data_IF_389165211276
#
_entry.id   IF_389165211276
#
_cell.length_a   1.000
_cell.length_b   1.000
_cell.length_c   1.000
_cell.angle_alpha   90.00
_cell.angle_beta   90.00
_cell.angle_gamma   90.00
#
_symmetry.space_group_name_H-M   'P 1'
#
loop_
_entity.id
_entity.type
_entity.pdbx_description
1 polymer ?
#
# COMPACT_ATOMS: atom_id res chain seq x y z
N UNK A 1 -5.87 -14.79 -22.58
CA UNK A 1 -5.37 -13.62 -23.76
C UNK A 1 -6.00 -12.62 -23.09
N UNK A 2 -4.35 -11.74 -22.34
CA UNK A 2 -4.63 -10.42 -21.99
C UNK A 2 -4.91 -9.17 -22.57
N UNK A 3 -6.34 -8.38 -22.54
CA UNK A 3 -6.09 -7.18 -23.31
C UNK A 3 -5.62 -6.13 -22.41
N UNK A 4 -3.83 -5.80 -22.60
CA UNK A 4 -3.53 -4.42 -21.83
C UNK A 4 -4.95 -3.42 -22.77
N UNK A 5 -5.20 -2.60 -21.84
CA UNK A 5 -6.02 -1.38 -22.26
C UNK A 5 -5.20 -0.71 -23.15
N UNK A 6 -6.10 -0.90 -24.37
CA UNK A 6 -5.55 0.10 -25.51
C UNK A 6 -5.08 1.15 -25.14
N UNK A 7 -4.14 2.00 -25.86
CA UNK A 7 -3.49 3.21 -25.21
C UNK A 7 -4.69 4.43 -26.13
N UNK A 8 -6.29 4.20 -26.27
CA UNK A 8 -6.81 4.92 -26.71
C UNK A 8 -7.44 5.24 -25.44
N UNK A 9 -7.73 4.44 -24.30
CA UNK A 9 -8.28 4.45 -22.90
C UNK A 9 -7.44 5.36 -22.44
N UNK A 10 -8.49 6.28 -21.55
CA UNK A 10 -7.79 7.19 -20.49
C UNK A 10 -7.67 6.22 -18.88
N UNK A 11 -6.44 5.70 -18.90
CA UNK A 11 -6.16 4.73 -17.95
C UNK A 11 -4.80 4.97 -17.57
N UNK A 12 -4.56 4.99 -15.82
CA UNK A 12 -2.63 4.66 -16.19
C UNK A 12 -3.18 3.67 -15.33
N UNK A 13 -1.77 2.19 -15.53
CA UNK A 13 -1.77 0.90 -15.32
C UNK A 13 -0.31 0.89 -14.32
N UNK A 14 -0.59 -0.34 -13.12
CA UNK A 14 0.79 -0.50 -12.71
C UNK A 14 0.70 -2.17 -12.49
N UNK A 15 1.36 -3.28 -13.11
CA UNK A 15 1.31 -4.59 -12.91
C UNK A 15 2.49 -5.36 -11.44
N UNK A 16 2.07 -5.51 -10.73
CA UNK A 16 2.74 -6.36 -9.32
C UNK A 16 2.81 -7.47 -9.16
N UNK A 17 4.54 -7.90 -9.37
CA UNK A 17 4.35 -9.31 -8.94
C UNK A 17 4.18 -9.71 -7.50
N UNK A 18 3.72 -10.67 -7.14
CA UNK A 18 3.50 -11.00 -5.92
C UNK A 18 3.70 -12.66 -5.44
N UNK A 19 3.92 -12.97 -4.49
CA UNK A 19 4.42 -14.04 -3.58
C UNK A 19 3.09 -14.81 -3.05
N UNK A 20 2.25 -14.65 -3.41
CA UNK A 20 0.94 -15.03 -3.24
C UNK A 20 0.44 -15.81 -4.70
N UNK A 21 -0.74 -16.61 -3.94
CA UNK A 21 -1.60 -17.51 -5.21
C UNK A 21 -3.09 -17.04 -5.18
N UNK A 22 -3.55 -17.05 -5.88
CA UNK A 22 -4.80 -16.23 -6.84
C UNK A 22 -5.81 -15.60 -5.46
N UNK A 23 -6.24 -16.83 -4.42
CA UNK A 23 -7.15 -17.15 -3.43
C UNK A 23 -6.52 -16.07 -2.65
N UNK A 24 -5.41 -15.70 -2.33
CA UNK A 24 -5.26 -15.51 -1.23
C UNK A 24 -4.58 -14.06 -1.46
N UNK A 25 -4.49 -13.19 -2.84
CA UNK A 25 -4.28 -12.59 -3.01
C UNK A 25 -6.03 -11.91 -3.23
N UNK A 26 -6.85 -12.45 -3.61
CA UNK A 26 -8.28 -11.85 -3.42
C UNK A 26 -8.50 -11.91 -2.13
N UNK A 27 -8.82 -12.66 -1.37
CA UNK A 27 -8.87 -12.35 0.51
C UNK A 27 -8.11 -10.76 0.68
N UNK A 28 -7.33 -10.78 -0.10
CA UNK A 28 -6.03 -9.63 0.70
C UNK A 28 -6.80 -8.14 0.07
N UNK A 29 -7.61 -8.14 -1.06
CA UNK A 29 -8.52 -7.55 -1.50
C UNK A 29 -9.57 -7.10 -1.30
N UNK A 30 -10.58 -8.00 -0.22
CA UNK A 30 -11.47 -7.62 0.58
C UNK A 30 -11.09 -6.37 1.50
N UNK A 31 -9.88 -5.86 2.14
CA UNK A 31 -9.87 -5.25 2.74
C UNK A 31 -9.29 -3.76 2.20
N UNK A 32 -10.25 -3.16 2.07
CA UNK A 32 -10.22 -1.96 1.08
C UNK A 32 -9.34 -0.74 2.45
N UNK A 33 -9.91 -0.97 3.38
CA UNK A 33 -9.24 0.18 4.08
C UNK A 33 -6.99 -0.30 3.97
N UNK A 34 -7.11 -1.33 4.28
CA UNK A 34 -6.02 -1.75 4.41
C UNK A 34 -5.48 -1.41 3.00
N UNK A 35 -6.14 -1.71 1.93
CA UNK A 35 -5.13 -1.82 0.42
C UNK A 35 -4.97 0.04 0.19
N UNK A 36 -5.84 0.97 0.85
CA UNK A 36 -5.48 2.50 0.42
C UNK A 36 -4.58 2.85 1.43
N UNK A 37 -4.68 2.49 3.17
CA UNK A 37 -3.41 3.04 4.14
C UNK A 37 -2.11 1.90 3.27
N UNK A 38 -1.87 1.61 2.66
CA UNK A 38 -0.36 1.65 2.38
C UNK A 38 0.13 2.17 1.47
N UNK A 39 -0.72 3.31 0.62
CA UNK A 39 -0.54 4.04 -0.45
C UNK A 39 0.48 5.12 0.80
N UNK A 40 1.33 5.25 0.48
CA UNK A 40 2.63 6.49 1.10
C UNK A 40 2.15 7.72 0.83
N UNK A 41 1.08 7.99 -0.78
CA UNK A 41 0.98 9.22 -0.93
C UNK A 41 -0.10 10.06 -0.34
N UNK A 42 -1.07 8.68 0.29
CA UNK A 42 -1.98 9.26 1.07
C UNK A 42 -1.94 9.58 2.57
N UNK A 43 -1.82 10.73 3.16
CA UNK A 43 -2.24 11.22 4.34
C UNK A 43 -3.31 11.02 4.96
N UNK A 44 -4.13 10.53 5.07
CA UNK A 44 -5.69 10.19 5.47
C UNK A 44 -6.12 10.97 6.70
N UNK A 45 -6.91 12.21 6.85
CA UNK A 45 -7.71 12.59 7.89
C UNK A 45 -8.80 11.64 8.33
N UNK A 46 -9.16 11.15 7.05
CA UNK A 46 -10.61 10.18 7.38
C UNK A 46 -10.44 8.95 6.05
N UNK A 47 -10.59 7.56 6.91
CA UNK A 47 -11.18 6.47 6.02
C UNK A 47 -12.01 5.58 6.35
N UNK A 48 -13.44 6.19 7.02
CA UNK A 48 -14.19 5.22 7.18
C UNK A 48 -15.70 4.68 6.53
N UNK A 49 -15.56 3.17 7.52
CA UNK A 49 -16.98 2.50 6.25
C UNK A 49 -18.20 3.42 6.49
N UNK A 50 -18.92 3.46 5.67
CA UNK A 50 -20.48 3.73 5.71
C UNK A 50 -21.53 2.93 5.05
N UNK A 51 -21.14 1.76 4.71
CA UNK A 51 -22.02 0.66 4.03
C UNK A 51 -21.15 -0.59 4.31
N UNK A 52 -22.00 -1.82 3.82
CA UNK A 52 -21.65 -2.77 3.23
C UNK A 52 -20.24 -2.93 2.32
N UNK A 53 -20.10 -1.98 1.41
CA UNK A 53 -19.39 -2.11 0.59
C UNK A 53 -18.86 -0.33 0.28
N UNK A 54 -19.37 0.76 0.95
CA UNK A 54 -19.09 1.86 0.60
C UNK A 54 -18.48 2.67 2.29
N UNK A 55 -17.52 3.64 1.69
CA UNK A 55 -16.26 4.50 2.51
C UNK A 55 -16.81 5.76 2.23
N UNK A 56 -16.23 6.32 3.26
CA UNK A 56 -15.80 8.14 2.88
C UNK A 56 -14.40 8.32 3.12
N UNK A 57 -13.37 8.73 2.57
CA UNK A 57 -12.36 8.92 2.22
C UNK A 57 -12.01 10.41 2.31
N UNK A 58 -11.86 10.71 3.21
CA UNK A 58 -10.39 11.98 3.41
C UNK A 58 -9.24 12.39 3.38
N UNK A 59 -8.70 12.38 2.54
CA UNK A 59 -7.16 12.32 2.31
C UNK A 59 -6.47 13.44 1.79
N UNK A 60 -5.45 13.97 2.02
CA UNK A 60 -4.18 14.85 1.56
C UNK A 60 -3.65 13.35 0.78
N UNK A 61 -3.67 13.68 -0.69
CA UNK A 61 -2.80 13.42 -1.50
C UNK A 61 -0.86 14.16 -2.24
N UNK A 62 -0.41 13.45 -1.42
CA UNK A 62 0.66 14.17 -1.51
C UNK A 62 1.63 14.11 -2.65
N UNK A 63 0.91 13.39 -3.82
CA UNK A 63 1.72 13.60 -5.42
C UNK A 63 1.47 14.57 -6.16
N UNK A 64 0.31 15.13 -5.79
CA UNK A 64 -0.37 16.52 -6.33
C UNK A 64 -0.16 17.58 -5.05
N UNK A 65 -0.44 17.33 -4.23
CA UNK A 65 -0.33 18.36 -2.97
C UNK A 65 -1.81 18.74 -2.54
N UNK A 66 -3.05 18.04 -3.08
CA UNK A 66 -4.01 18.41 -2.73
C UNK A 66 -5.13 17.12 -2.09
N UNK A 67 -6.20 18.17 -1.26
CA UNK A 67 -6.90 17.28 -0.30
C UNK A 67 -8.50 16.99 -1.34
N UNK A 68 -8.42 15.16 -0.97
CA UNK A 68 -9.12 14.32 -1.67
C UNK A 68 -10.75 14.25 -0.63
N UNK A 69 -11.43 14.48 -1.40
CA UNK A 69 -12.60 14.09 -0.09
C UNK A 69 -13.97 13.55 -1.10
N UNK A 70 -14.34 12.28 -1.19
CA UNK A 70 -15.04 11.64 -2.15
C UNK A 70 -15.26 10.53 -1.22
N UNK A 71 -16.78 9.94 -1.61
CA UNK A 71 -17.04 8.23 -0.79
C UNK A 71 -16.96 7.15 -2.02
N UNK A 72 -16.56 6.35 -1.55
CA UNK A 72 -15.91 4.97 -2.26
C UNK A 72 -17.18 3.78 -2.35
N UNK A 73 -17.48 3.84 -3.30
CA UNK A 73 -18.26 2.11 -3.84
C UNK A 73 -17.64 1.03 -4.21
N UNK A 74 -17.61 -0.05 -3.54
CA UNK A 74 -16.45 -1.00 -3.90
C UNK A 74 -17.59 -2.03 -4.45
N UNK A 75 -17.15 -2.65 -6.01
CA UNK A 75 -18.03 -3.92 -6.18
C UNK A 75 -17.01 -5.19 -6.35
N UNK A 76 -17.50 -6.08 -6.38
CA UNK A 76 -16.82 -7.57 -6.38
C UNK A 76 -16.69 -7.53 -8.63
N UNK A 77 -15.64 -7.71 -9.02
CA UNK A 77 -15.99 -8.31 -10.68
C UNK A 77 -14.78 -9.28 -10.62
N UNK A 78 -14.77 -9.89 -11.50
CA UNK A 78 -14.14 -11.47 -12.37
C UNK A 78 -12.92 -11.53 -11.64
N UNK A 79 -12.26 -12.14 -10.55
CA UNK A 79 -11.30 -12.02 -10.27
C UNK A 79 -10.35 -11.16 -9.32
N UNK A 80 -11.32 -9.91 -8.99
CA UNK A 80 -10.94 -8.95 -8.91
C UNK A 80 -11.98 -7.64 -8.13
N UNK A 81 -11.29 -6.93 -7.40
CA UNK A 81 -12.09 -5.78 -6.99
C UNK A 81 -12.47 -3.86 -7.66
N UNK A 82 -13.37 -3.85 -8.21
CA UNK A 82 -13.03 -2.18 -8.98
C UNK A 82 -13.89 -1.41 -7.33
N UNK A 83 -12.92 0.29 -7.37
CA UNK A 83 -13.73 0.96 -6.36
C UNK A 83 -13.85 2.39 -7.35
N UNK A 84 -15.28 2.57 -7.26
CA UNK A 84 -15.78 3.93 -8.13
C UNK A 84 -16.10 5.06 -7.02
N UNK A 85 -15.75 6.04 -7.82
CA UNK A 85 -15.47 6.83 -7.01
C UNK A 85 -16.55 8.30 -7.18
N UNK A 86 -17.18 8.98 -6.24
CA UNK A 86 -18.17 9.74 -6.30
C UNK A 86 -18.05 11.13 -6.92
N UNK A 87 -17.22 11.80 -6.70
CA UNK A 87 -15.71 13.27 -6.91
C UNK A 87 -14.79 12.65 -7.25
N UNK A 88 -14.20 13.77 -8.02
CA UNK A 88 -12.87 13.63 -8.61
C UNK A 88 -12.61 13.28 -10.02
N UNK A 89 -11.40 13.81 -11.04
CA UNK A 89 -11.10 13.20 -12.51
C UNK A 89 -10.88 11.98 -11.98
N UNK A 90 -10.73 11.47 -11.15
CA UNK A 90 -10.22 9.42 -10.74
C UNK A 90 -12.05 9.01 -10.64
N UNK A 91 -11.89 8.47 -12.40
CA UNK A 91 -13.47 7.43 -11.70
C UNK A 91 -13.37 6.42 -11.22
N UNK A 92 -12.68 5.74 -11.66
CA UNK A 92 -12.85 4.38 -10.58
C UNK A 92 -11.38 3.49 -10.66
N UNK A 93 -10.75 3.10 -9.38
CA UNK A 93 -9.55 2.44 -9.81
C UNK A 93 -10.32 0.27 -9.91
N UNK A 94 -9.43 -0.29 -10.75
CA UNK A 94 -9.76 -1.73 -10.74
C UNK A 94 -8.84 -2.81 -10.16
N UNK A 95 -8.78 -3.41 -9.16
CA UNK A 95 -7.81 -4.31 -8.93
C UNK A 95 -8.07 -5.63 -9.17
N UNK A 96 -7.04 -6.45 -10.34
CA UNK A 96 -7.04 -7.86 -11.06
C UNK A 96 -6.25 -8.16 -10.63
N UNK A 97 -6.88 -9.82 -10.34
CA UNK A 97 -5.59 -10.64 -10.10
C UNK A 97 -5.19 -11.73 -11.63
N UNK A 98 -4.42 -11.88 -11.85
CA UNK A 98 -3.84 -12.72 -12.78
C UNK A 98 -2.90 -14.20 -12.39
N UNK A 99 -3.52 -14.89 -11.89
CA UNK A 99 -3.12 -16.02 -12.21
C UNK A 99 -1.49 -16.13 -12.79
N UNK A 100 -0.60 -17.20 -12.08
CA UNK A 100 0.37 -17.34 -13.09
C UNK A 100 0.62 -19.09 -13.22
N UNK A 101 1.78 -19.46 -14.32
CA UNK A 101 1.23 -21.31 -14.36
C UNK A 101 2.88 -21.60 -13.48
N UNK A 102 3.30 -20.71 -12.57
CA UNK A 102 4.22 -21.03 -11.12
C UNK A 102 3.30 -21.01 -10.14
N UNK A 103 2.07 -21.05 -10.36
CA UNK A 103 1.25 -21.09 -8.81
C UNK A 103 1.16 -19.82 -7.93
N UNK A 104 1.99 -18.43 -8.49
CA UNK A 104 1.57 -16.89 -8.09
C UNK A 104 0.70 -16.62 -8.70
N UNK A 105 0.44 -15.24 -8.62
CA UNK A 105 -0.25 -14.42 -9.05
C UNK A 105 0.36 -13.53 -8.72
N UNK A 106 -0.01 -12.13 -10.38
CA UNK A 106 0.06 -10.75 -9.80
C UNK A 106 -0.89 -9.74 -9.88
N UNK A 107 -1.02 -8.27 -9.46
CA UNK A 107 -1.95 -7.60 -9.08
C UNK A 107 -1.46 -6.94 -9.92
N UNK A 108 -3.12 -6.26 -10.98
CA UNK A 108 -2.82 -5.37 -12.34
C UNK A 108 -3.86 -4.34 -10.89
N UNK A 109 -3.12 -3.12 -11.16
CA UNK A 109 -3.83 -1.90 -10.58
C UNK A 109 -4.30 -0.99 -11.89
N UNK A 110 -5.37 -0.77 -12.05
CA UNK A 110 -5.70 0.43 -13.08
C UNK A 110 -6.52 1.69 -12.05
N UNK A 111 -6.41 2.70 -12.57
CA UNK A 111 -6.74 3.81 -12.51
C UNK A 111 -7.53 4.41 -13.92
N UNK A 112 -9.04 4.76 -13.78
CA UNK A 112 -9.45 5.36 -15.20
C UNK A 112 -9.77 6.40 -14.80
N UNK A 113 -9.59 7.67 -15.76
CA UNK A 113 -10.03 8.70 -15.77
C UNK A 113 -11.30 9.10 -16.78
N UNK A 114 -11.50 8.08 -17.57
CA UNK A 114 -12.75 7.74 -18.87
C UNK A 114 -13.81 8.84 -18.44
N UNK A 115 -14.55 9.12 -17.48
CA UNK A 115 -16.11 9.80 -17.38
C UNK A 115 -15.81 11.46 -17.14
N UNK A 116 -14.70 11.82 -17.80
CA UNK A 116 -14.98 13.34 -17.95
C UNK A 116 -14.60 13.71 -19.53
N UNK A 117 -14.58 14.93 -20.10
CA UNK A 117 -13.99 14.77 -21.26
C UNK A 117 -12.71 15.22 -21.11
N UNK A 118 -12.21 15.19 -22.81
CA UNK A 118 -10.50 15.63 -22.59
C UNK A 118 -10.48 16.89 -22.53
N UNK A 119 -11.14 17.79 -23.11
CA UNK A 119 -10.94 19.68 -22.64
C UNK A 119 -10.87 20.16 -21.00
N UNK A 120 -12.09 19.18 -20.19
CA UNK A 120 -12.24 18.78 -18.38
C UNK A 120 -11.04 18.69 -18.08
N UNK A 121 -10.39 17.22 -18.73
CA UNK A 121 -9.30 17.14 -17.92
C UNK A 121 -7.93 18.01 -18.45
N UNK A 122 -8.04 18.28 -19.09
CA UNK A 122 -6.87 19.28 -19.06
C UNK A 122 -6.90 20.30 -18.68
N UNK A 123 -8.00 20.96 -18.37
CA UNK A 123 -8.31 21.68 -17.48
C UNK A 123 -8.31 21.73 -15.82
N UNK A 124 -8.14 20.32 -15.69
CA UNK A 124 -7.86 20.15 -14.38
C UNK A 124 -6.90 19.38 -13.95
N UNK A 125 -5.80 19.34 -14.88
CA UNK A 125 -4.81 18.28 -15.35
C UNK A 125 -4.25 18.05 -13.97
N UNK A 126 -3.71 19.15 -12.55
CA UNK A 126 -3.68 19.38 -11.66
C UNK A 126 -3.76 18.46 -10.73
N UNK A 127 -4.84 18.13 -10.96
CA UNK A 127 -5.91 17.07 -9.79
C UNK A 127 -5.57 15.57 -10.40
N UNK A 128 -4.69 15.30 -11.51
CA UNK A 128 -4.44 13.85 -11.56
C UNK A 128 -3.57 13.48 -10.70
N UNK A 129 -4.12 12.23 -10.52
CA UNK A 129 -3.04 11.43 -9.04
C UNK A 129 -1.97 10.83 -9.90
N UNK A 130 -0.81 10.84 -9.44
CA UNK A 130 0.40 10.68 -10.13
C UNK A 130 1.00 9.78 -9.00
N UNK A 131 -0.10 9.22 -7.96
CA UNK A 131 0.68 8.57 -7.01
C UNK A 131 1.23 6.64 -7.69
N UNK A 132 -0.02 6.18 -8.26
CA UNK A 132 -0.19 4.79 -8.80
C UNK A 132 1.42 4.31 -8.66
N UNK A 133 1.91 4.96 -9.08
CA UNK A 133 3.44 4.01 -9.15
C UNK A 133 3.70 3.57 -7.71
N UNK A 134 3.46 4.67 -7.29
CA UNK A 134 4.84 4.41 -5.55
C UNK A 134 3.52 3.60 -5.15
N UNK A 135 2.61 3.65 -5.26
CA UNK A 135 1.49 2.78 -4.53
C UNK A 135 2.07 0.87 -5.02
N UNK A 136 1.74 1.25 -6.60
CA UNK A 136 2.26 0.03 -6.54
C UNK A 136 3.51 -0.97 -5.94
N UNK A 137 4.76 0.32 -5.89
CA UNK A 137 5.91 0.03 -5.31
C UNK A 137 5.61 -0.24 -3.81
N UNK A 138 4.52 0.38 -3.06
CA UNK A 138 4.49 0.22 -1.31
C UNK A 138 3.69 -1.06 -1.30
N UNK A 139 2.63 -1.56 -2.09
CA UNK A 139 2.00 -2.83 -3.04
C UNK A 139 2.74 -3.89 -2.54
N UNK A 140 3.95 -4.26 -3.77
CA UNK A 140 4.93 -4.97 -3.35
C UNK A 140 5.60 -5.38 -2.14
N UNK A 141 6.03 -4.47 -1.80
CA UNK A 141 7.22 -4.35 -0.65
C UNK A 141 6.27 -4.84 0.44
N UNK A 142 5.09 -4.35 0.78
CA UNK A 142 4.03 -4.81 1.55
C UNK A 142 3.39 -6.29 1.71
N UNK A 143 3.54 -6.95 0.42
CA UNK A 143 3.21 -8.12 0.22
C UNK A 143 4.36 -8.86 0.39
N UNK A 144 5.49 -8.44 0.04
CA UNK A 144 6.86 -9.57 0.38
C UNK A 144 6.73 -9.26 1.90
N UNK A 145 7.12 -8.61 2.14
CA UNK A 145 7.07 -8.25 3.64
C UNK A 145 6.51 -9.14 4.71
N UNK A 146 5.14 -9.28 4.37
CA UNK A 146 3.70 -9.78 4.65
C UNK A 146 4.29 -11.09 4.71
N UNK A 147 4.40 -12.18 3.64
CA UNK A 147 5.10 -13.09 3.22
C UNK A 147 6.28 -13.90 4.40
N UNK A 148 7.22 -12.84 3.92
CA UNK A 148 8.27 -13.35 5.00
C UNK A 148 8.38 -12.97 6.37
N UNK A 149 7.53 -12.44 6.67
CA UNK A 149 7.32 -12.52 8.65
C UNK A 149 5.87 -13.26 8.88
N UNK A 150 5.01 -13.43 8.31
CA UNK A 150 3.88 -13.80 8.18
C UNK A 150 3.89 -14.95 9.46
N UNK A 151 4.84 -15.77 9.89
CA UNK A 151 5.16 -17.11 10.78
C UNK A 151 5.54 -16.27 12.09
N UNK A 152 6.14 -15.16 12.02
CA UNK A 152 6.40 -14.54 12.97
C UNK A 152 5.41 -14.30 13.96
N UNK A 153 5.29 -14.77 15.58
CA UNK A 153 3.80 -14.10 16.18
C UNK A 153 4.08 -12.87 16.80
N UNK A 154 2.63 -12.47 16.30
CA UNK A 154 2.57 -10.74 16.58
C UNK A 154 3.11 -10.15 15.48
N UNK A 155 3.71 -10.22 14.51
CA UNK A 155 4.12 -9.88 13.06
C UNK A 155 2.37 -9.05 12.30
N UNK A 156 1.23 -9.94 12.01
CA UNK A 156 -0.04 -9.58 11.97
C UNK A 156 -0.14 -8.81 12.30
N UNK A 157 -0.43 -8.41 13.78
CA UNK A 157 -1.31 -7.71 14.77
C UNK A 157 -0.21 -6.43 14.67
N UNK A 158 1.21 -6.58 14.74
CA UNK A 158 1.86 -5.18 14.68
C UNK A 158 1.78 -4.54 13.12
N UNK A 159 1.43 -5.08 11.98
CA UNK A 159 1.35 -4.47 10.71
C UNK A 159 0.27 -4.12 10.81
N UNK A 160 -1.07 -4.85 11.28
CA UNK A 160 -2.66 -4.34 11.57
C UNK A 160 -2.66 -2.97 12.13
N UNK A 161 -2.29 -3.20 13.34
CA UNK A 161 -3.00 -2.23 14.76
C UNK A 161 -2.06 -1.30 15.16
N UNK A 162 -0.98 -1.40 14.71
CA UNK A 162 1.02 -0.25 14.72
C UNK A 162 0.72 0.65 13.65
N UNK A 163 1.40 -0.04 12.57
CA UNK A 163 2.17 0.04 11.28
C UNK A 163 1.03 0.93 10.32
N UNK A 164 -0.37 0.38 9.68
CA UNK A 164 -1.15 0.71 8.84
C UNK A 164 -2.23 2.20 9.21
N UNK A 165 -2.24 2.25 10.93
CA UNK A 165 -3.11 3.46 10.80
C UNK A 165 -1.38 4.82 11.08
N UNK A 166 -0.46 4.36 10.81
CA UNK A 166 0.02 5.45 11.28
C UNK A 166 0.50 6.22 9.53
N UNK A 167 0.66 7.31 9.76
CA UNK A 167 0.97 8.45 8.74
C UNK A 167 2.14 7.89 7.94
N UNK A 168 2.23 8.50 6.72
CA UNK A 168 3.09 8.05 5.90
C UNK A 168 4.76 8.23 6.80
N UNK A 169 4.61 10.06 7.28
CA UNK A 169 5.29 10.72 8.23
C UNK A 169 6.31 10.18 9.00
N UNK A 170 5.24 8.88 10.07
CA UNK A 170 5.28 8.51 11.56
C UNK A 170 5.86 7.55 11.12
N UNK A 171 5.58 6.28 10.00
CA UNK A 171 6.08 5.25 9.31
C UNK A 171 7.96 5.58 9.16
N UNK A 172 8.22 6.80 8.67
CA UNK A 172 9.73 6.95 8.41
C UNK A 172 10.31 7.55 9.70
N UNK A 173 9.67 7.54 10.61
CA UNK A 173 10.22 8.25 11.82
C UNK A 173 10.39 7.02 12.68
N UNK A 174 9.22 6.15 12.40
CA UNK A 174 9.70 4.85 13.34
C UNK A 174 10.74 4.07 12.96
N UNK A 175 11.27 3.97 11.75
CA UNK A 175 12.14 3.52 10.91
C UNK A 175 13.43 4.00 11.25
N UNK A 176 13.58 5.20 11.18
CA UNK A 176 14.84 5.91 11.28
C UNK A 176 15.09 5.37 13.31
N UNK A 177 13.92 5.18 14.28
CA UNK A 177 14.33 5.25 15.71
C UNK A 177 14.68 3.97 15.57
N UNK A 178 13.94 2.90 15.03
CA UNK A 178 14.10 1.47 14.82
C UNK A 178 15.58 1.34 14.64
N UNK A 179 16.46 1.94 13.49
CA UNK A 179 17.92 1.89 13.17
C UNK A 179 18.43 2.24 14.14
N UNK A 180 18.53 3.77 14.77
CA UNK A 180 18.86 4.10 15.76
C UNK A 180 19.26 3.55 16.70
N UNK A 181 18.05 2.31 17.44
CA UNK A 181 17.93 1.31 18.50
C UNK A 181 18.90 0.75 18.41
N UNK A 182 18.71 -0.29 16.91
CA UNK A 182 19.41 -1.03 16.46
C UNK A 182 21.14 -0.85 16.37
N UNK A 183 21.51 0.41 16.38
CA UNK A 183 22.81 0.99 16.32
C UNK A 183 23.37 0.93 17.93
N UNK A 184 22.55 1.43 18.54
CA UNK A 184 22.78 1.33 19.92
C UNK A 184 23.22 0.10 20.84
N UNK A 185 22.05 -0.89 20.24
CA UNK A 185 22.30 -1.93 20.89
C UNK A 185 23.60 -2.78 20.68
N UNK A 186 23.88 -2.62 19.21
CA UNK A 186 25.59 -3.18 18.53
C UNK A 186 26.22 -3.16 19.39
N UNK A 187 26.36 -1.68 19.53
CA UNK A 187 27.42 -0.97 20.41
C UNK A 187 27.37 -0.95 22.03
N UNK A 188 26.31 -1.55 22.38
CA UNK A 188 26.09 -1.78 23.77
C UNK A 188 26.99 -3.60 23.97
N UNK A 189 26.33 -4.62 22.79
CA UNK A 189 26.75 -5.33 22.86
C UNK A 189 28.68 -5.51 22.52
N UNK A 190 28.66 -4.67 21.84
CA UNK A 190 29.90 -4.34 21.71
C UNK A 190 31.36 -4.41 23.14
N UNK A 191 30.35 -3.34 24.04
CA UNK A 191 30.58 -2.70 25.16
C UNK A 191 30.96 -3.72 26.08
N UNK A 192 29.51 -4.75 26.14
CA UNK A 192 29.55 -5.67 26.87
C UNK A 192 30.35 -7.15 26.62
N UNK A 193 30.79 -7.31 25.56
CA UNK A 193 31.42 -8.48 25.20
C UNK A 193 32.77 -8.22 25.36
N UNK A 194 33.73 -6.94 25.30
CA UNK A 194 34.69 -6.14 25.57
C UNK A 194 35.07 -6.83 27.54
N UNK A 195 34.25 -6.02 28.09
CA UNK A 195 33.75 -6.57 29.63
C UNK A 195 33.85 -7.63 29.88
N UNK A 196 33.17 -8.68 29.52
CA UNK A 196 32.92 -10.24 29.53
C UNK A 196 34.40 -10.70 29.51
N UNK A 197 34.90 -10.65 28.39
CA UNK A 197 36.70 -10.90 27.59
C UNK A 197 37.48 -10.33 28.55
N UNK A 198 37.27 -9.47 29.07
CA UNK A 198 38.17 -8.82 30.61
C UNK A 198 38.03 -9.58 32.03
N UNK A 199 36.87 -9.58 32.30
CA UNK A 199 36.76 -10.30 33.60
C UNK A 199 37.23 -11.44 33.79
N UNK A 200 37.59 -11.99 32.64
CA UNK A 200 38.34 -13.74 32.97
C UNK A 200 39.90 -13.17 33.97
N UNK A 201 40.38 -11.83 32.87
CA UNK A 201 41.54 -11.13 33.67
C UNK A 201 41.85 -10.99 34.57
N UNK A 202 40.46 -10.44 35.49
CA UNK A 202 40.51 -10.56 36.79
C UNK A 202 40.26 -11.16 37.88
N UNK A 203 39.69 -12.41 37.28
CA UNK A 203 39.04 -13.83 38.37
C UNK A 203 40.40 -14.78 38.06
N UNK A 204 41.34 -14.53 37.82
CA UNK A 204 42.72 -15.00 38.54
C UNK A 204 43.83 -14.17 39.08
#
# INVERSE_FOLDING_TARGET
>A
MTAEPTNDDDAAWVTIETPFDADRLRRFLEDIKRLYRINSMLEFEELRQTGDREYRLKAKNLSNGRSVETDLEVRRADGGVIVTYSNGLKTSTTFRVDPKPDGNAQLVVTDDYGGTSGEEREARIDEVDKSLVQWGRDLHRYLRLSKRWSAVPGWNFYMRRVWQPMKPSARRICYLLSMITLAEFVVFLMVFSVFWLELDKFLD
#
